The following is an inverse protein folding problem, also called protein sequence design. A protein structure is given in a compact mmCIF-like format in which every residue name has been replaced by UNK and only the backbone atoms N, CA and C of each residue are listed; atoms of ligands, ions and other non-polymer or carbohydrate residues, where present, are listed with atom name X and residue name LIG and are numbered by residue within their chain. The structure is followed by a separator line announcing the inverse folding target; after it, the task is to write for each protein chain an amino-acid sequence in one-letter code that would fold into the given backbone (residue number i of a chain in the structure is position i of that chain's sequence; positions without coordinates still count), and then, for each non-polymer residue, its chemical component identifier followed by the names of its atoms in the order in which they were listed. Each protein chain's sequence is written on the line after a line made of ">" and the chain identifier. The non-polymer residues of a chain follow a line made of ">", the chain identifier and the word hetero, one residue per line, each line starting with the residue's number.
data_IF_092838008301
#
_entry.id   IF_092838008301
#
_cell.length_a   1.000
_cell.length_b   1.000
_cell.length_c   1.000
_cell.angle_alpha   90.00
_cell.angle_beta   90.00
_cell.angle_gamma   90.00
#
_symmetry.space_group_name_H-M   'P 1'
#
loop_
_entity.id
_entity.type
_entity.pdbx_description
1 polymer ?
#
# COMPACT_ATOMS: atom_id res chain seq x y z
N UNK A 1 16.27 -13.80 -0.48
CA UNK A 1 16.18 -13.60 -1.50
C UNK A 1 15.52 -12.33 -2.49
N UNK A 2 16.53 -11.95 -3.66
CA UNK A 2 15.98 -10.44 -3.72
C UNK A 2 14.82 -10.82 -4.64
N UNK A 3 13.54 -9.57 -4.62
CA UNK A 3 12.72 -9.23 -5.23
C UNK A 3 12.61 -9.48 -6.51
N UNK A 4 11.78 -10.31 -7.70
CA UNK A 4 11.74 -10.61 -9.21
C UNK A 4 11.12 -9.12 -9.62
N UNK A 5 11.60 -9.40 -10.60
CA UNK A 5 11.35 -8.12 -11.80
C UNK A 5 11.82 -6.19 -11.07
N UNK A 6 13.03 -6.13 -10.71
CA UNK A 6 13.45 -4.25 -9.71
C UNK A 6 13.04 -3.66 -10.89
N UNK A 7 13.62 -4.11 -11.93
CA UNK A 7 12.96 -3.47 -13.22
C UNK A 7 11.72 -2.88 -13.52
N UNK A 8 11.22 -3.95 -13.44
CA UNK A 8 9.18 -3.52 -13.94
C UNK A 8 8.78 -3.12 -12.26
N UNK A 9 9.01 -3.23 -10.88
CA UNK A 9 8.62 -2.39 -9.71
C UNK A 9 8.74 -1.56 -9.76
N UNK A 10 10.20 -1.04 -10.03
CA UNK A 10 10.22 0.54 -10.02
C UNK A 10 9.92 1.31 -11.11
N UNK A 11 9.67 0.72 -12.27
CA UNK A 11 8.64 1.54 -13.21
C UNK A 11 7.27 1.52 -13.13
N UNK A 12 7.04 0.83 -11.97
CA UNK A 12 5.70 0.23 -11.65
C UNK A 12 5.55 1.21 -10.79
N UNK A 13 6.57 1.61 -9.92
CA UNK A 13 5.82 2.76 -8.37
C UNK A 13 5.63 4.04 -8.83
N UNK A 14 7.08 4.46 -10.41
CA UNK A 14 6.44 5.80 -10.48
C UNK A 14 5.29 5.65 -11.50
N UNK A 15 4.96 4.73 -12.36
CA UNK A 15 3.82 5.47 -12.74
C UNK A 15 2.58 5.21 -11.97
N UNK A 16 2.28 4.17 -10.88
CA UNK A 16 1.36 4.17 -9.75
C UNK A 16 1.30 5.50 -8.84
N UNK A 17 2.16 6.11 -8.71
CA UNK A 17 2.15 7.07 -7.62
C UNK A 17 1.78 8.55 -8.80
N UNK A 18 2.38 8.69 -10.19
CA UNK A 18 1.61 9.36 -10.84
C UNK A 18 0.23 9.82 -10.81
N UNK A 19 -0.28 8.35 -11.75
CA UNK A 19 -1.48 7.99 -11.49
C UNK A 19 -2.40 8.37 -10.41
N UNK A 20 -1.97 7.80 -8.99
CA UNK A 20 -2.96 8.00 -7.98
C UNK A 20 -2.70 9.59 -7.76
N UNK A 21 -2.02 10.06 -7.98
CA UNK A 21 -1.97 11.99 -8.16
C UNK A 21 -2.95 12.70 -8.61
N UNK A 22 -2.71 11.84 -9.91
CA UNK A 22 -3.56 12.55 -11.22
C UNK A 22 -4.70 12.17 -10.89
N UNK A 23 -5.52 11.28 -10.72
CA UNK A 23 -6.50 10.18 -10.48
C UNK A 23 -7.65 10.32 -9.06
N UNK A 24 -6.99 10.64 -7.53
CA UNK A 24 -7.50 10.70 -6.74
C UNK A 24 -6.86 11.62 -5.75
N UNK A 25 -7.72 12.52 -4.51
CA UNK A 25 -7.10 12.90 -3.62
C UNK A 25 -5.99 12.43 -2.48
N UNK A 26 -5.60 11.32 -3.08
CA UNK A 26 -4.72 10.23 -1.66
C UNK A 26 -3.35 11.32 -1.63
N UNK A 27 -2.84 11.31 -0.74
CA UNK A 27 -1.65 11.87 -0.51
C UNK A 27 -0.64 11.40 -1.07
N UNK A 28 0.07 11.13 -1.98
CA UNK A 28 1.00 10.31 -2.54
C UNK A 28 2.46 11.34 -2.73
N UNK A 29 3.69 11.42 -2.55
CA UNK A 29 4.78 12.10 -3.17
C UNK A 29 4.82 12.06 -4.76
N UNK A 30 4.96 13.21 -5.17
CA UNK A 30 5.33 13.51 -6.75
C UNK A 30 6.33 12.32 -7.37
N UNK A 31 6.82 12.19 -8.06
CA UNK A 31 7.82 11.32 -8.97
C UNK A 31 8.36 12.92 -9.39
N UNK A 32 9.84 12.74 -9.44
CA UNK A 32 10.53 13.24 -10.11
C UNK A 32 11.85 12.97 -10.82
N UNK A 33 12.18 12.01 -10.87
CA UNK A 33 13.07 11.11 -11.43
C UNK A 33 12.29 9.72 -11.53
N UNK A 34 12.81 8.55 -12.82
CA UNK A 34 12.82 6.93 -12.88
C UNK A 34 13.65 6.93 -13.98
N UNK A 35 14.45 5.82 -13.92
CA UNK A 35 15.53 5.92 -14.95
C UNK A 35 16.13 4.57 -14.51
N UNK A 36 16.94 4.36 -15.31
CA UNK A 36 18.41 3.23 -15.34
C UNK A 36 20.16 4.05 -15.07
N UNK A 37 20.39 3.59 -13.89
CA UNK A 37 21.81 3.92 -13.68
C UNK A 37 23.12 3.03 -13.72
N UNK A 38 24.02 3.10 -13.31
CA UNK A 38 25.28 2.29 -13.20
C UNK A 38 25.20 1.01 -12.26
N UNK A 39 24.63 1.62 -11.02
CA UNK A 39 23.75 0.73 -9.61
C UNK A 39 22.42 -0.07 -9.88
N UNK A 40 22.07 0.12 -11.18
CA UNK A 40 20.58 -0.30 -11.25
C UNK A 40 19.45 0.36 -11.42
N UNK A 41 18.10 0.44 -10.67
CA UNK A 41 16.67 1.01 -11.23
C UNK A 41 16.55 2.14 -10.51
N UNK A 42 16.14 3.12 -10.77
CA UNK A 42 15.96 4.08 -8.93
C UNK A 42 14.73 4.78 -9.93
N UNK A 43 14.17 5.31 -8.53
CA UNK A 43 13.10 6.41 -8.48
C UNK A 43 13.32 7.33 -7.75
N UNK A 44 12.83 8.59 -7.67
CA UNK A 44 13.06 9.85 -7.29
C UNK A 44 12.18 10.37 -7.12
N UNK A 45 11.68 10.59 -6.22
CA UNK A 45 10.04 11.17 -5.41
C UNK A 45 10.50 12.14 -4.56
N UNK A 46 8.98 13.22 -4.09
CA UNK A 46 9.38 14.00 -3.28
C UNK A 46 9.72 13.60 -1.89
N UNK A 47 9.92 14.23 -0.98
CA UNK A 47 9.81 13.44 0.45
C UNK A 47 8.22 13.77 1.46
N UNK A 48 7.47 13.09 1.67
CA UNK A 48 6.31 12.91 2.14
C UNK A 48 7.10 13.22 3.76
N UNK A 49 6.33 14.17 4.14
CA UNK A 49 6.59 14.61 6.31
C UNK A 49 6.07 13.20 6.90
N UNK A 50 6.71 13.15 8.11
CA UNK A 50 6.67 12.35 8.98
C UNK A 50 6.84 11.06 8.85
N UNK A 51 6.88 9.89 9.59
CA UNK A 51 7.29 8.89 9.84
C UNK A 51 6.41 7.44 9.89
N UNK A 52 6.62 6.43 9.41
CA UNK A 52 6.01 5.14 9.14
C UNK A 52 5.00 5.22 9.91
N UNK A 53 3.54 4.68 9.75
CA UNK A 53 2.91 4.28 11.47
C UNK A 53 3.56 3.52 12.18
N UNK A 54 4.25 2.10 11.83
CA UNK A 54 4.82 1.27 12.45
C UNK A 54 5.83 1.92 13.20
N UNK A 55 6.31 3.06 13.22
CA UNK A 55 7.17 3.64 14.18
C UNK A 55 6.42 5.02 15.29
N UNK A 56 5.25 4.91 14.98
CA UNK A 56 4.45 5.72 16.22
C UNK A 56 4.75 4.99 17.34
N UNK A 57 5.11 6.40 18.07
CA UNK A 57 4.75 5.53 19.72
C UNK A 57 6.01 4.76 20.50
N UNK A 58 7.45 4.68 19.27
CA UNK A 58 9.22 4.49 19.85
C UNK A 58 8.97 5.66 20.49
N UNK A 59 9.02 6.82 20.12
CA UNK A 59 9.32 8.02 20.33
C UNK A 59 8.07 8.82 20.20
N UNK A 60 8.07 9.72 21.43
CA UNK A 60 6.70 10.75 21.38
C UNK A 60 6.82 11.85 21.69
N UNK A 61 6.92 13.29 21.22
CA UNK A 61 6.72 14.40 21.50
C UNK A 61 5.84 15.15 21.76
N UNK A 62 4.74 14.71 21.31
CA UNK A 62 3.41 14.87 21.43
C UNK A 62 2.45 15.38 23.27
N UNK A 63 3.68 16.16 23.82
CA UNK A 63 3.00 16.38 25.32
C UNK A 63 1.68 16.39 25.46
N UNK A 64 1.00 16.73 24.50
CA UNK A 64 -0.52 17.32 24.99
C UNK A 64 -1.84 16.30 24.78
N UNK A 65 -1.14 15.08 24.64
CA UNK A 65 -1.96 13.91 24.38
C UNK A 65 -2.42 13.25 25.90
N UNK A 66 -3.81 13.42 25.90
CA UNK A 66 -3.71 12.43 27.33
C UNK A 66 -3.08 11.26 27.08
N UNK A 67 -2.62 10.47 28.02
CA UNK A 67 -2.24 9.45 28.47
C UNK A 67 -0.29 9.39 27.60
N UNK A 68 0.16 10.42 27.30
CA UNK A 68 1.22 10.41 26.42
C UNK A 68 2.35 9.82 27.53
N UNK A 69 3.09 9.49 26.70
CA UNK A 69 4.64 8.79 27.89
C UNK A 69 5.58 9.01 26.44
N UNK A 70 6.90 9.42 27.16
CA UNK A 70 8.23 10.44 26.51
C UNK A 70 8.98 8.78 25.59
N UNK A 71 9.01 7.91 26.54
CA UNK A 71 9.78 6.59 25.66
C UNK A 71 9.18 5.76 24.89
N UNK A 72 8.14 5.17 25.45
CA UNK A 72 6.86 4.40 24.80
C UNK A 72 5.72 4.64 24.54
N UNK A 73 4.97 5.12 23.63
CA UNK A 73 3.59 5.90 23.80
C UNK A 73 2.38 5.03 23.58
N UNK A 74 1.81 4.14 24.14
CA UNK A 74 0.63 3.57 23.67
C UNK A 74 -0.32 4.43 23.43
N UNK A 75 -0.94 5.81 23.54
CA UNK A 75 -1.98 6.40 23.75
C UNK A 75 -1.21 7.18 22.07
N UNK A 76 -0.44 7.60 22.24
CA UNK A 76 -0.04 8.44 20.50
C UNK A 76 -0.33 7.53 19.36
N UNK A 77 0.17 6.07 19.53
CA UNK A 77 0.11 4.29 18.71
C UNK A 77 -1.17 4.32 18.92
N UNK A 78 -2.04 4.14 19.79
CA UNK A 78 -3.24 4.49 19.80
C UNK A 78 -4.51 5.41 18.92
N UNK A 79 -3.81 6.39 18.80
CA UNK A 79 -4.58 7.84 17.84
C UNK A 79 -4.12 7.83 16.95
N UNK A 80 -2.77 7.21 16.17
CA UNK A 80 -2.45 7.42 15.01
C UNK A 80 -3.48 6.10 14.40
N UNK A 81 -3.02 5.14 14.91
CA UNK A 81 -4.00 3.75 14.55
C UNK A 81 -4.85 4.05 13.80
N UNK A 82 -6.14 4.55 15.06
CA UNK A 82 -7.39 5.22 14.78
C UNK A 82 -7.24 6.31 13.58
N UNK A 83 -7.03 7.07 13.47
CA UNK A 83 -6.66 8.09 12.56
C UNK A 83 -6.21 7.64 11.11
N UNK A 84 -5.39 6.71 10.81
CA UNK A 84 -4.83 6.63 9.80
C UNK A 84 -5.93 4.86 9.33
N UNK A 85 -6.54 4.04 10.84
CA UNK A 85 -7.95 3.71 9.78
C UNK A 85 -8.74 3.96 9.16
N UNK A 86 -9.50 5.60 9.91
CA UNK A 86 -10.75 6.31 9.44
C UNK A 86 -9.79 6.93 8.09
N UNK A 87 -8.64 7.08 7.90
CA UNK A 87 -8.08 7.75 6.37
C UNK A 87 -8.61 6.50 5.40
N UNK A 88 -8.03 5.10 5.89
CA UNK A 88 -7.87 4.38 4.62
C UNK A 88 -8.89 3.79 4.42
N UNK A 89 -10.05 3.46 5.35
CA UNK A 89 -11.80 3.13 5.29
C UNK A 89 -12.29 4.27 4.35
N UNK A 90 -12.04 5.33 5.05
CA UNK A 90 -13.18 7.10 4.35
C UNK A 90 -12.35 7.55 3.04
N UNK A 91 -11.07 7.94 3.18
CA UNK A 91 -10.38 7.97 1.87
C UNK A 91 -10.07 7.41 0.91
N UNK A 92 -8.88 6.42 1.34
CA UNK A 92 -8.36 5.70 0.42
C UNK A 92 -9.51 4.32 -0.27
N UNK A 93 -10.01 3.48 0.92
CA UNK A 93 -10.22 2.60 -0.47
C UNK A 93 -11.77 2.88 -0.68
N UNK A 94 -12.37 3.89 -0.66
CA UNK A 94 -13.43 4.14 -1.90
C UNK A 94 -12.91 5.00 -3.29
N UNK A 95 -12.00 5.31 -3.37
CA UNK A 95 -11.30 6.29 -4.09
C UNK A 95 -10.95 5.35 -4.81
N UNK A 96 -9.91 4.35 -4.38
CA UNK A 96 -9.18 3.18 -5.10
C UNK A 96 -10.36 2.32 -5.64
N UNK A 97 -11.68 1.97 -5.38
CA UNK A 97 -12.28 1.04 -5.59
C UNK A 97 -13.10 1.88 -7.30
N UNK A 98 -13.10 3.28 -7.31
CA UNK A 98 -13.58 3.72 -8.25
C UNK A 98 -12.69 3.80 -9.51
N UNK A 99 -11.60 3.54 -9.69
CA UNK A 99 -10.42 3.47 -10.18
C UNK A 99 -10.57 1.77 -11.02
N UNK A 100 -11.55 1.28 -11.74
CA UNK A 100 -11.82 0.12 -12.59
C UNK A 100 -10.64 -0.08 -13.73
N UNK A 101 -10.93 -1.13 -14.19
CA UNK A 101 -9.75 -1.97 -15.30
C UNK A 101 -10.82 -2.94 -16.13
N UNK A 102 -10.86 -3.07 -17.28
CA UNK A 102 -11.33 -4.52 -17.85
C UNK A 102 -9.86 -5.17 -17.72
N UNK A 103 -8.71 -4.91 -17.87
CA UNK A 103 -7.63 -5.90 -17.73
C UNK A 103 -6.68 -5.60 -16.26
N UNK A 104 -6.47 -6.83 -15.30
CA UNK A 104 -5.34 -6.96 -14.79
C UNK A 104 -3.86 -6.13 -15.00
N UNK A 105 -3.43 -6.09 -13.64
CA UNK A 105 -1.91 -5.67 -14.12
C UNK A 105 -2.09 -3.74 -13.83
N UNK A 106 -0.70 -3.40 -14.78
CA UNK A 106 -0.38 -1.66 -14.28
C UNK A 106 0.28 -1.45 -15.28
N UNK A 107 0.05 -0.95 -16.47
CA UNK A 107 0.62 -0.34 -18.14
C UNK A 107 1.56 -1.94 -18.43
N UNK A 108 0.66 -2.93 -18.60
CA UNK A 108 0.94 -3.96 -19.51
C UNK A 108 1.74 -4.96 -18.80
N UNK A 109 1.81 -4.18 -17.46
CA UNK A 109 2.79 -5.40 -16.21
C UNK A 109 1.78 -5.90 -14.94
N UNK A 110 2.10 -7.41 -14.62
CA UNK A 110 1.00 -7.60 -13.69
C UNK A 110 2.16 -8.34 -12.36
N UNK A 111 2.09 -7.59 -11.66
CA UNK A 111 3.15 -7.92 -10.46
C UNK A 111 2.30 -8.76 -9.55
N UNK A 112 2.08 -10.12 -9.66
CA UNK A 112 1.38 -11.02 -8.81
C UNK A 112 2.15 -10.61 -7.39
N UNK A 113 0.94 -10.64 -6.06
CA UNK A 113 1.51 -10.27 -5.00
C UNK A 113 2.12 -11.81 -4.59
N UNK A 114 3.15 -12.03 -3.24
CA UNK A 114 4.42 -12.55 -3.57
C UNK A 114 3.97 -14.08 -3.36
N UNK A 115 2.83 -14.61 -3.14
CA UNK A 115 2.06 -15.97 -3.15
C UNK A 115 1.57 -16.03 -4.22
N UNK A 116 1.02 -15.55 -4.80
CA UNK A 116 0.66 -16.02 -6.90
C UNK A 116 1.42 -16.15 -7.08
N UNK A 117 1.84 -17.57 -8.02
CA UNK A 117 2.62 -17.70 -9.12
C UNK A 117 3.11 -16.77 -10.28
N UNK A 118 3.82 -16.48 -11.29
CA UNK A 118 4.10 -15.96 -11.38
C UNK A 118 3.56 -16.28 -13.06
N UNK A 119 2.85 -16.06 -13.35
CA UNK A 119 2.12 -15.77 -15.18
C UNK A 119 0.51 -15.56 -14.62
N UNK A 120 0.00 -14.09 -14.25
CA UNK A 120 -1.44 -13.63 -14.98
C UNK A 120 -1.24 -12.70 -15.83
N UNK A 121 -2.27 -12.52 -16.64
CA UNK A 121 -2.95 -11.79 -17.42
C UNK A 121 -4.26 -11.63 -18.13
N UNK A 122 -4.99 -12.01 -17.27
CA UNK A 122 -6.44 -11.75 -17.70
C UNK A 122 -7.33 -10.74 -18.07
N UNK A 123 -8.03 -11.14 -18.93
CA UNK A 123 -8.80 -9.79 -19.62
C UNK A 123 -9.96 -10.09 -19.30
N UNK A 124 -11.27 -9.19 -18.88
CA UNK A 124 -12.40 -9.43 -18.15
C UNK A 124 -13.32 -9.02 -19.83
N UNK A 125 -14.38 -9.24 -19.61
CA UNK A 125 -15.08 -8.13 -20.78
C UNK A 125 -16.02 -7.21 -19.91
N UNK A 126 -15.71 -6.81 -18.50
CA UNK A 126 -16.13 -5.53 -17.66
C UNK A 126 -15.11 -5.52 -17.07
N UNK A 127 -15.20 -4.26 -16.58
CA UNK A 127 -14.37 -3.82 -15.79
C UNK A 127 -14.68 -4.17 -14.41
N UNK A 128 -14.63 -5.17 -13.84
CA UNK A 128 -14.54 -5.93 -12.70
C UNK A 128 -13.37 -5.70 -11.88
N UNK A 129 -11.73 -5.47 -11.96
CA UNK A 129 -10.81 -5.02 -11.90
C UNK A 129 -10.94 -3.57 -11.16
N UNK A 130 -10.38 -3.64 -9.66
CA UNK A 130 -9.81 -2.35 -9.27
C UNK A 130 -9.12 -2.20 -8.64
N UNK A 131 -7.90 -0.49 -8.74
CA UNK A 131 -6.90 -0.49 -8.35
C UNK A 131 -6.36 -0.53 -6.89
N UNK A 132 -5.42 -0.92 -6.48
CA UNK A 132 -4.28 -2.14 -5.36
C UNK A 132 -3.41 -1.44 -5.12
N UNK A 133 -3.63 -1.22 -4.03
CA UNK A 133 -1.72 -0.57 -3.47
C UNK A 133 -0.86 -2.04 -3.71
N UNK A 134 -1.51 -2.95 -3.61
CA UNK A 134 -0.89 -4.14 -3.30
C UNK A 134 0.20 -4.57 -2.05
N UNK A 135 0.61 -3.21 -1.39
CA UNK A 135 1.11 -3.52 0.11
C UNK A 135 0.46 -2.21 0.78
N UNK A 136 -0.58 -2.81 1.29
CA UNK A 136 -1.24 -1.35 2.20
C UNK A 136 -0.78 -1.50 3.31
N UNK A 137 0.40 -1.30 4.41
CA UNK A 137 0.30 -1.77 5.75
C UNK A 137 1.28 -0.25 6.64
N UNK A 138 1.13 -0.86 7.55
CA UNK A 138 1.66 0.07 8.40
C UNK A 138 2.95 0.85 8.29
N UNK A 139 3.95 0.13 7.49
CA UNK A 139 4.59 0.96 6.64
C UNK A 139 5.01 1.77 5.75
N UNK A 140 3.70 1.53 5.53
CA UNK A 140 4.02 2.46 4.11
C UNK A 140 2.41 3.31 4.09
N UNK A 141 2.16 3.63 5.54
CA UNK A 141 0.88 4.92 5.56
C UNK A 141 2.03 5.93 6.46
N UNK A 142 2.50 6.85 5.73
CA UNK A 142 3.34 8.23 6.38
C UNK A 142 2.43 8.70 7.69
N UNK A 143 2.85 9.55 8.64
CA UNK A 143 2.41 10.13 9.22
C UNK A 143 3.33 10.79 10.72
N UNK A 144 2.38 12.51 10.65
CA UNK A 144 3.21 13.34 11.08
C UNK A 144 3.44 13.12 12.91
N UNK A 145 4.24 12.81 13.78
CA UNK A 145 4.92 12.06 14.78
C UNK A 145 4.19 13.02 15.78
N UNK A 146 3.91 14.37 15.55
CA UNK A 146 3.01 15.88 16.58
C UNK A 146 1.76 15.52 16.28
N UNK A 147 1.42 15.78 15.04
CA UNK A 147 -0.38 15.77 15.23
C UNK A 147 -0.89 14.28 15.46
N UNK A 148 0.02 13.69 14.59
CA UNK A 148 -0.72 11.50 14.43
C UNK A 148 -1.49 12.05 13.61
N UNK A 149 -1.22 12.44 12.12
CA UNK A 149 -2.56 12.71 11.09
C UNK A 149 -1.58 11.96 9.98
N UNK A 150 -2.57 11.57 9.29
CA UNK A 150 -1.71 10.70 7.97
C UNK A 150 -1.27 11.75 7.26
N UNK A 151 0.15 11.46 6.48
CA UNK A 151 0.20 12.49 5.37
C UNK A 151 0.83 12.17 4.20
N UNK A 152 0.65 10.54 4.09
CA UNK A 152 0.74 10.62 2.64
C UNK A 152 0.79 8.57 2.58
N UNK A 153 0.51 8.26 1.86
CA UNK A 153 1.15 6.64 1.20
C UNK A 153 2.26 6.52 0.56
N UNK A 154 3.01 5.28 0.62
CA UNK A 154 4.23 5.47 -0.07
C UNK A 154 4.38 4.19 -0.60
N UNK A 155 5.40 3.65 -1.26
CA UNK A 155 5.65 2.24 -1.92
C UNK A 155 4.75 1.58 -2.79
N UNK A 156 4.20 1.82 -4.34
CA UNK A 156 3.15 1.94 -4.80
C UNK A 156 3.82 0.61 -5.60
N UNK A 157 4.74 -0.08 -5.85
CA UNK A 157 5.40 -0.73 -6.57
C UNK A 157 4.70 -2.45 -6.53
N UNK A 158 3.73 -2.20 -6.00
CA UNK A 158 3.23 -3.41 -5.73
C UNK A 158 1.61 -3.21 -6.58
N UNK A 159 1.30 -2.20 -6.77
CA UNK A 159 0.03 -1.26 -7.04
C UNK A 159 -0.58 -1.71 -8.79
N UNK A 160 -1.68 -2.01 -8.98
CA UNK A 160 -2.42 -2.19 -10.22
C UNK A 160 -3.62 -2.96 -10.30
N UNK A 161 -4.17 -3.11 -10.93
CA UNK A 161 -5.88 -3.56 -11.14
C UNK A 161 -5.85 -5.01 -10.73
N UNK A 162 -6.35 -5.46 -10.01
CA UNK A 162 -6.50 -6.69 -9.56
C UNK A 162 -8.15 -6.79 -9.18
N UNK A 163 -8.90 -8.17 -8.43
CA UNK A 163 -10.50 -8.21 -8.32
C UNK A 163 -10.33 -7.69 -7.05
N UNK A 164 -11.63 -7.27 -6.73
CA UNK A 164 -12.01 -6.01 -5.45
C UNK A 164 -11.50 -6.73 -4.42
N UNK A 165 -11.43 -8.14 -4.11
CA UNK A 165 -10.83 -9.05 -2.71
C UNK A 165 -9.29 -8.18 -2.59
N UNK A 166 -8.40 -7.97 -3.44
CA UNK A 166 -7.46 -7.50 -3.47
C UNK A 166 -7.37 -6.15 -2.93
N UNK A 167 -8.18 -5.74 -2.81
CA UNK A 167 -8.57 -4.28 -2.01
C UNK A 167 -8.70 -4.19 -0.47
N UNK A 168 -9.10 -5.17 -0.28
CA UNK A 168 -9.82 -5.23 1.15
C UNK A 168 -8.10 -5.48 2.21
N UNK A 169 -7.02 -6.22 1.39
CA UNK A 169 -5.86 -6.73 1.97
C UNK A 169 -4.99 -5.52 2.57
N UNK A 170 -5.39 -5.07 3.56
CA UNK A 170 -4.99 -3.59 3.95
C UNK A 170 -4.63 -4.06 5.87
N UNK A 171 -3.82 -3.47 6.52
CA UNK A 171 -4.29 -3.18 7.73
C UNK A 171 -3.27 -1.83 8.82
N UNK A 172 -3.66 -1.25 9.45
CA UNK A 172 -3.14 -0.34 10.20
C UNK A 172 -1.92 -1.21 11.98
N UNK A 173 -2.02 -1.78 11.73
CA UNK A 173 -1.62 -2.53 12.57
C UNK A 173 -0.21 -3.97 12.31
N UNK A 174 0.65 -3.58 12.86
CA UNK A 174 2.00 -4.38 12.42
C UNK A 174 1.58 -5.63 12.29
N UNK A 175 1.05 -6.02 13.55
CA UNK A 175 0.33 -7.60 13.88
C UNK A 175 -1.01 -7.96 13.03
N UNK A 176 -1.39 -7.03 12.80
CA UNK A 176 -2.51 -7.45 11.87
C UNK A 176 -2.29 -7.68 10.50
N UNK A 177 -0.98 -6.59 10.01
CA UNK A 177 -0.43 -6.79 8.72
C UNK A 177 -0.24 -8.44 8.53
N UNK A 178 1.04 -8.80 9.50
CA UNK A 178 1.45 -10.14 9.58
C UNK A 178 0.64 -11.45 9.81
N UNK A 179 0.06 -11.11 10.30
CA UNK A 179 -1.51 -12.35 10.55
C UNK A 179 -2.00 -12.34 8.73
N UNK A 180 -2.35 -11.29 8.25
CA UNK A 180 -2.97 -11.16 7.06
C UNK A 180 -2.18 -12.25 6.44
N UNK A 181 -0.57 -11.66 5.87
CA UNK A 181 0.25 -12.63 4.99
C UNK A 181 0.41 -13.77 5.82
N UNK A 182 0.50 -14.13 7.25
CA UNK A 182 0.55 -15.36 7.44
C UNK A 182 -0.90 -16.15 7.16
N UNK A 183 -1.98 -15.81 7.46
CA UNK A 183 -3.60 -16.77 7.17
C UNK A 183 -3.36 -16.78 5.53
N UNK A 184 -2.81 -15.98 4.57
CA UNK A 184 -2.70 -16.18 3.00
C UNK A 184 -1.64 -17.11 2.56
N UNK A 185 -0.59 -17.37 3.54
CA UNK A 185 0.16 -18.75 3.47
C UNK A 185 0.15 -19.76 4.03
N UNK A 186 -0.76 -19.86 4.91
CA UNK A 186 -0.68 -21.27 5.74
C UNK A 186 -2.97 -21.43 5.78
N UNK A 187 -3.24 -20.75 5.11
CA UNK A 187 -4.64 -21.01 4.70
C UNK A 187 -5.22 -21.51 3.39
N UNK A 188 -5.07 -22.80 3.14
CA UNK A 188 -5.36 -23.19 1.83
C UNK A 188 -6.65 -22.63 1.48
N UNK A 189 -7.97 -22.36 2.25
CA UNK A 189 -9.15 -22.11 1.70
C UNK A 189 -8.80 -20.46 1.18
N UNK A 190 -8.34 -19.74 1.98
CA UNK A 190 -8.06 -18.06 1.77
C UNK A 190 -7.47 -17.77 1.15
N UNK A 191 -5.95 -18.82 0.19
CA UNK A 191 -5.34 -19.11 -0.81
C UNK A 191 -6.34 -19.69 -1.77
N UNK A 192 -7.15 -20.38 -1.73
CA UNK A 192 -8.25 -21.22 -3.12
C UNK A 192 -9.10 -19.87 -3.08
N UNK A 193 -9.45 -19.46 -2.34
CA UNK A 193 -10.26 -18.05 -2.46
C UNK A 193 -9.72 -16.86 -3.89
N UNK A 194 -8.50 -16.23 -3.12
CA UNK A 194 -7.85 -15.40 -3.78
C UNK A 194 -7.21 -15.77 -4.94
N UNK A 195 -6.75 -16.91 -5.01
CA UNK A 195 -6.65 -17.72 -6.20
C UNK A 195 -7.90 -17.76 -7.57
N UNK A 196 -8.91 -18.13 -6.51
CA UNK A 196 -9.76 -18.08 -7.62
C UNK A 196 -10.24 -16.68 -7.91
N UNK A 197 -10.34 -15.91 -7.17
CA UNK A 197 -10.66 -14.28 -7.83
C UNK A 197 -9.65 -14.05 -8.89
N UNK A 198 -8.27 -14.61 -8.87
CA UNK A 198 -7.64 -14.55 -9.74
C UNK A 198 -7.93 -15.84 -10.80
N UNK A 199 -8.81 -16.70 -10.98
CA UNK A 199 -9.10 -17.78 -12.22
C UNK A 199 -10.46 -17.54 -12.59
N UNK A 200 -11.70 -16.37 -12.21
CA UNK A 200 -12.77 -16.06 -12.53
C UNK A 200 -12.73 -14.74 -13.39
#
# INVERSE_FOLDING_TARGET
>A
MAKKWPRQRIFNEAAALQFIRDSTTIPVPAVIAVGEGPDGFFVTTELIDGIPLADIGEKCEVATLPGHEKTKCSACQATAIANAKTFVEETVLPQLRRLTSCTTGFNGFVNPPPWVTEVDRRESAVPEFVFCHGDLGPHNIMTDPFTLKVTGLVDFENAGYFPSEFLEQWAVEVKGYYNMYKTMYESPAELSRLTMALES
#
